data_IF_870049231723
#
_entry.id   IF_870049231723
#
_cell.length_a   1.000
_cell.length_b   1.000
_cell.length_c   1.000
_cell.angle_alpha   90.00
_cell.angle_beta   90.00
_cell.angle_gamma   90.00
#
_symmetry.space_group_name_H-M   'P 1'
#
loop_
_entity.id
_entity.type
_entity.pdbx_description
1 polymer ?
#
# COMPACT_ATOMS: atom_id res chain seq x y z
N UNK A 1 18.10 -2.38 10.74
CA UNK A 1 17.69 -1.94 9.50
C UNK A 1 16.43 -1.62 9.29
N UNK A 2 16.68 -0.22 9.15
CA UNK A 2 15.34 0.48 8.99
C UNK A 2 14.28 0.03 7.80
N UNK A 3 13.31 -0.87 8.03
CA UNK A 3 12.24 -1.29 7.41
C UNK A 3 11.95 0.01 6.96
N UNK A 4 11.55 -0.54 5.14
CA UNK A 4 11.08 1.29 4.40
C UNK A 4 9.44 1.01 5.05
N UNK A 5 8.77 2.03 5.38
CA UNK A 5 7.52 2.13 5.12
C UNK A 5 6.80 2.32 3.92
N UNK A 6 5.82 1.32 3.53
CA UNK A 6 4.94 1.63 2.42
C UNK A 6 4.05 2.59 2.77
N UNK A 7 2.90 3.03 1.68
CA UNK A 7 1.99 4.13 2.01
C UNK A 7 1.33 3.81 3.10
N UNK A 8 0.51 2.55 3.76
CA UNK A 8 -0.45 2.71 5.31
C UNK A 8 0.66 3.34 5.96
N UNK A 9 1.71 4.33 5.74
CA UNK A 9 2.03 4.90 7.08
C UNK A 9 1.26 5.99 7.39
N UNK A 10 0.41 6.68 6.39
CA UNK A 10 -0.30 7.76 6.25
C UNK A 10 -2.06 7.66 6.48
N UNK A 11 -2.21 5.98 6.67
CA UNK A 11 -3.48 5.89 7.12
C UNK A 11 -3.20 6.32 8.99
N UNK A 12 -5.03 6.52 9.00
CA UNK A 12 -5.28 6.21 10.68
C UNK A 12 -5.56 5.22 11.25
N UNK A 13 -6.09 4.13 10.19
CA UNK A 13 -6.35 3.15 11.10
C UNK A 13 -5.73 1.91 11.43
N UNK A 14 -5.36 1.88 13.29
CA UNK A 14 -4.28 1.13 13.82
C UNK A 14 -3.73 -0.60 13.03
N UNK A 15 -5.46 -0.69 12.75
CA UNK A 15 -4.79 -2.38 11.66
C UNK A 15 -3.73 -1.95 10.31
N UNK A 16 -3.70 -0.84 9.87
CA UNK A 16 -3.58 -0.68 8.52
C UNK A 16 -1.60 -0.04 8.90
N UNK A 17 -1.88 0.66 9.91
CA UNK A 17 -0.31 1.15 10.34
C UNK A 17 0.68 0.21 10.69
N UNK A 18 -0.28 -1.23 11.58
CA UNK A 18 0.66 -2.17 11.52
C UNK A 18 1.17 -2.94 10.83
N UNK A 19 0.33 -2.85 9.30
CA UNK A 19 1.48 -3.55 7.96
C UNK A 19 2.04 -2.41 7.23
N UNK A 20 2.29 -1.32 7.78
CA UNK A 20 3.06 -0.19 7.41
C UNK A 20 4.26 -0.54 6.92
N UNK A 21 4.95 -1.52 7.67
CA UNK A 21 6.63 -1.94 7.69
C UNK A 21 6.79 -3.17 6.86
N UNK A 22 5.49 -3.65 6.32
CA UNK A 22 5.76 -5.42 5.68
C UNK A 22 6.40 -5.03 4.31
N UNK A 23 6.43 -6.05 3.51
CA UNK A 23 7.72 -6.33 3.10
C UNK A 23 7.06 -6.20 1.46
N UNK A 24 6.21 -6.36 1.34
CA UNK A 24 4.73 -5.98 0.58
C UNK A 24 4.39 -4.44 0.35
N UNK A 25 4.46 -4.14 -0.64
CA UNK A 25 4.09 -2.63 -1.03
C UNK A 25 3.11 -2.45 -1.08
N UNK A 26 1.82 -2.32 -0.06
CA UNK A 26 0.32 -1.90 0.11
C UNK A 26 -0.21 -0.64 -0.23
N UNK A 27 -1.14 -0.70 -0.79
CA UNK A 27 -1.88 0.69 -0.98
C UNK A 27 -2.82 0.76 -0.17
N UNK A 28 -3.31 2.12 0.29
CA UNK A 28 -4.36 1.90 0.73
C UNK A 28 -5.49 1.97 -0.27
N UNK A 29 -6.92 1.56 -0.27
CA UNK A 29 -7.97 1.27 -1.44
C UNK A 29 -7.90 3.23 -1.43
N UNK A 30 -7.97 3.17 -3.12
CA UNK A 30 -8.06 4.38 -3.80
C UNK A 30 -7.50 4.42 -5.16
N UNK A 31 -7.94 6.39 -5.72
CA UNK A 31 -7.48 5.99 -7.06
C UNK A 31 -6.37 5.75 -7.79
N UNK A 32 -5.00 5.99 -6.40
CA UNK A 32 -3.88 5.52 -6.95
C UNK A 32 -2.97 4.48 -7.08
N UNK A 33 -4.28 3.49 -6.33
CA UNK A 33 -4.00 2.27 -6.17
C UNK A 33 -4.16 1.19 -8.21
N UNK A 34 -5.91 1.77 -8.13
CA UNK A 34 -6.12 1.46 -9.66
C UNK A 34 -5.73 2.20 -11.01
N UNK A 35 -4.91 3.25 -10.78
CA UNK A 35 -4.17 4.11 -11.47
C UNK A 35 -3.12 3.51 -11.93
N UNK A 36 -2.15 3.08 -10.78
CA UNK A 36 -1.00 2.50 -10.90
C UNK A 36 -0.80 1.22 -11.77
N UNK A 37 -2.37 0.16 -10.98
CA UNK A 37 -2.78 -1.13 -11.76
C UNK A 37 -3.07 -1.04 -13.23
N UNK A 38 -3.30 0.36 -13.53
CA UNK A 38 -4.17 0.22 -15.10
C UNK A 38 -2.58 0.69 -15.99
N UNK A 39 -1.66 1.40 -15.63
CA UNK A 39 -0.85 1.72 -15.97
C UNK A 39 0.61 1.08 -16.19
N UNK A 40 0.44 0.40 -15.00
CA UNK A 40 1.51 -1.21 -15.36
C UNK A 40 1.00 -2.61 -15.32
N UNK A 41 -0.36 -2.27 -16.40
CA UNK A 41 -1.30 -3.98 -16.97
C UNK A 41 -0.87 -4.55 -16.06
N UNK A 42 -1.49 -4.26 -14.29
CA UNK A 42 -1.47 -5.55 -13.85
C UNK A 42 -2.55 -5.53 -12.89
N UNK A 43 -2.63 -6.81 -12.71
CA UNK A 43 -4.26 -7.38 -11.31
C UNK A 43 -4.17 -6.60 -10.27
N UNK A 44 -5.17 -6.37 -9.17
CA UNK A 44 -5.21 -5.91 -8.26
C UNK A 44 -5.17 -7.13 -6.90
N UNK A 45 -4.55 -7.59 -6.45
CA UNK A 45 -4.51 -7.68 -5.18
C UNK A 45 -5.60 -7.39 -3.90
N UNK A 46 -6.74 -8.07 -3.46
CA UNK A 46 -7.47 -7.17 -1.87
C UNK A 46 -7.34 -8.02 -1.22
#
# INVERSE_FOLDING_TARGET
>A
MHEKANRLINEKSPYLLQHAYNPVDWYPWGEEAFAKAKAEDKPIFL
#
